data_IF_589463408666
#
_entry.id   IF_589463408666
#
_cell.length_a   1.000
_cell.length_b   1.000
_cell.length_c   1.000
_cell.angle_alpha   90.00
_cell.angle_beta   90.00
_cell.angle_gamma   90.00
#
_symmetry.space_group_name_H-M   'P 1'
#
loop_
_entity.id
_entity.type
_entity.pdbx_description
1 polymer ?
#
# COMPACT_ATOMS: atom_id res chain seq x y z
N UNK A 1 -5.68 -0.20 18.58
CA UNK A 1 -5.22 0.83 17.76
C UNK A 1 -5.51 2.59 18.42
N UNK A 2 -6.64 3.03 18.36
CA UNK A 2 -6.95 4.56 18.95
C UNK A 2 -6.49 4.67 20.31
N UNK A 3 -6.15 3.75 21.29
CA UNK A 3 -5.96 3.76 22.99
C UNK A 3 -4.33 3.48 22.73
N UNK A 4 -3.62 2.92 21.56
CA UNK A 4 -2.41 3.17 21.91
C UNK A 4 -1.72 4.42 20.93
N UNK A 5 -2.14 5.18 20.18
CA UNK A 5 -1.93 6.46 19.93
C UNK A 5 -2.04 7.54 20.73
N UNK A 6 -3.59 7.11 21.63
CA UNK A 6 -3.59 8.37 22.85
C UNK A 6 -3.03 8.15 24.11
N UNK A 7 -2.14 6.80 24.05
CA UNK A 7 -1.03 6.70 24.65
C UNK A 7 0.09 7.15 24.91
N UNK A 8 0.49 7.83 23.57
CA UNK A 8 2.24 7.82 22.95
C UNK A 8 1.87 9.61 22.14
N UNK A 9 0.78 10.16 22.41
CA UNK A 9 0.19 10.93 21.30
C UNK A 9 -0.06 12.45 22.52
N UNK A 10 0.47 13.65 22.76
CA UNK A 10 -0.10 14.68 23.46
C UNK A 10 -1.25 15.07 22.47
N UNK A 11 -2.20 16.18 23.24
CA UNK A 11 -3.50 16.87 22.44
C UNK A 11 -3.71 17.13 21.15
N UNK A 12 -2.03 17.96 21.04
CA UNK A 12 -1.89 18.42 19.60
C UNK A 12 -1.89 17.92 18.38
N UNK A 13 -1.02 16.53 18.81
CA UNK A 13 -0.41 15.43 17.72
C UNK A 13 -2.39 14.59 17.84
N UNK A 14 -2.92 14.85 18.69
CA UNK A 14 -4.25 14.04 18.73
C UNK A 14 -5.09 14.19 17.95
N UNK A 15 -5.06 15.94 17.56
CA UNK A 15 -5.68 16.82 16.98
C UNK A 15 -5.62 16.77 15.68
N UNK A 16 -4.23 16.67 15.13
CA UNK A 16 -3.79 16.91 14.06
C UNK A 16 -3.75 15.40 13.43
N UNK A 17 -3.69 13.89 14.11
CA UNK A 17 -3.92 12.68 13.40
C UNK A 17 -5.43 12.52 13.36
N UNK A 18 -6.35 13.11 14.10
CA UNK A 18 -7.49 13.41 13.42
C UNK A 18 -8.21 13.82 12.18
N UNK A 19 -7.56 15.26 12.14
CA UNK A 19 -7.88 16.36 11.33
C UNK A 19 -7.25 15.37 9.91
N UNK A 20 -6.18 14.88 9.82
CA UNK A 20 -5.76 13.92 8.83
C UNK A 20 -6.13 12.19 8.17
N UNK A 21 -6.85 11.91 9.34
CA UNK A 21 -7.91 10.65 9.50
C UNK A 21 -9.20 10.53 9.12
N UNK A 22 -9.89 11.80 9.50
CA UNK A 22 -10.96 12.01 9.03
C UNK A 22 -11.77 11.34 8.14
N UNK A 23 -12.76 10.57 8.59
CA UNK A 23 -13.44 9.22 7.64
C UNK A 23 -14.56 10.10 6.83
N UNK A 24 -15.13 11.34 7.28
CA UNK A 24 -15.83 12.19 6.84
C UNK A 24 -15.23 13.08 4.78
N UNK A 25 -13.93 13.67 5.59
CA UNK A 25 -13.06 13.81 4.27
C UNK A 25 -12.16 13.05 4.10
N UNK A 26 -12.54 12.45 3.00
CA UNK A 26 -11.89 11.17 2.18
C UNK A 26 -10.99 11.82 0.81
N UNK A 27 -11.36 13.56 0.86
CA UNK A 27 -10.75 14.25 -0.32
C UNK A 27 -10.16 15.52 0.07
N UNK A 28 -9.21 15.98 -0.60
CA UNK A 28 -8.81 17.48 -0.65
C UNK A 28 -7.03 17.36 0.34
N UNK A 29 -6.89 18.37 0.87
CA UNK A 29 -5.74 18.60 1.72
C UNK A 29 -5.48 18.98 3.09
N UNK A 30 -4.64 18.52 3.88
CA UNK A 30 -4.70 18.30 5.01
C UNK A 30 -3.43 19.15 5.80
N UNK A 31 -3.24 19.95 5.95
CA UNK A 31 -1.88 21.05 6.68
C UNK A 31 -1.83 20.80 8.39
N UNK A 32 -0.50 20.01 8.68
CA UNK A 32 0.17 19.76 9.73
C UNK A 32 1.28 20.45 9.94
N UNK A 33 1.15 21.55 10.64
CA UNK A 33 2.22 22.67 11.18
C UNK A 33 2.93 21.80 12.46
N UNK A 34 4.25 22.11 12.25
CA UNK A 34 4.97 20.90 13.67
C UNK A 34 6.64 21.50 13.58
N UNK A 35 7.04 22.67 14.97
CA UNK A 35 8.00 22.89 15.32
C UNK A 35 9.28 22.04 15.21
N UNK A 36 10.41 22.39 15.09
CA UNK A 36 11.39 21.51 15.03
C UNK A 36 11.18 20.53 16.61
N UNK A 37 11.25 19.53 16.82
CA UNK A 37 10.95 18.66 18.12
C UNK A 37 9.70 18.24 18.20
N UNK A 38 8.84 18.76 17.78
CA UNK A 38 7.20 18.60 17.80
C UNK A 38 6.66 17.17 17.68
N UNK A 39 7.43 16.28 16.99
CA UNK A 39 7.34 14.79 17.29
C UNK A 39 6.50 14.79 15.32
N UNK A 40 6.56 15.39 14.48
CA UNK A 40 6.40 15.15 13.50
C UNK A 40 6.51 13.83 12.16
N UNK A 41 7.07 13.34 12.66
CA UNK A 41 7.46 12.12 12.09
C UNK A 41 6.73 10.77 12.68
N UNK A 42 6.24 11.23 14.59
CA UNK A 42 5.74 10.36 15.02
C UNK A 42 4.15 10.35 14.55
N UNK A 43 3.75 11.33 14.21
CA UNK A 43 2.59 12.01 13.95
C UNK A 43 2.14 11.45 12.46
N UNK A 44 2.71 11.43 11.36
CA UNK A 44 3.18 10.33 10.31
C UNK A 44 2.82 9.41 10.43
N UNK A 45 4.11 8.07 11.36
CA UNK A 45 3.63 6.86 11.47
C UNK A 45 1.95 6.15 12.29
N UNK A 46 1.49 7.43 12.80
CA UNK A 46 -0.07 7.07 13.94
C UNK A 46 -0.80 7.66 12.97
N UNK A 47 -0.86 8.46 11.86
CA UNK A 47 -1.36 8.98 10.91
C UNK A 47 -1.66 7.40 10.20
N UNK A 48 -0.35 6.81 9.43
CA UNK A 48 0.07 5.85 8.30
C UNK A 48 -0.59 4.33 9.16
N UNK A 49 -0.69 4.36 10.25
CA UNK A 49 -1.30 3.31 11.02
C UNK A 49 -2.50 3.19 11.42
N UNK A 50 -3.40 4.14 11.12
CA UNK A 50 -4.71 4.52 11.24
C UNK A 50 -5.47 4.31 9.81
N UNK A 51 -5.01 5.20 9.08
CA UNK A 51 -5.29 4.89 7.55
C UNK A 51 -4.66 3.36 6.73
N UNK A 52 -3.94 2.97 7.05
CA UNK A 52 -3.56 1.88 6.19
C UNK A 52 -4.25 0.63 7.09
N UNK A 53 -4.74 0.38 8.50
CA UNK A 53 -6.15 -0.14 8.75
C UNK A 53 -7.42 -0.15 8.06
N UNK A 54 -7.52 1.35 8.62
CA UNK A 54 -8.78 1.70 8.45
C UNK A 54 -9.31 1.88 6.54
N UNK A 55 -8.11 2.21 5.61
CA UNK A 55 -8.62 1.88 4.36
C UNK A 55 -8.84 0.19 3.36
N UNK A 56 -7.66 -0.20 4.49
CA UNK A 56 -7.75 -1.77 4.34
C UNK A 56 -8.71 -2.26 4.39
N UNK A 57 -9.58 -2.32 5.91
CA UNK A 57 -10.76 -2.55 6.40
C UNK A 57 -11.95 -2.25 5.45
N UNK A 58 -11.66 -0.77 4.59
CA UNK A 58 -13.13 -0.80 3.56
C UNK A 58 -12.62 -1.54 2.37
N UNK A 59 -12.00 -1.81 2.04
CA UNK A 59 -11.23 -2.49 0.90
C UNK A 59 -11.77 -4.01 1.30
N UNK A 60 -11.57 -4.88 2.13
CA UNK A 60 -12.33 -5.96 2.96
C UNK A 60 -13.51 -5.99 2.85
N UNK A 61 -14.11 -5.30 3.44
CA UNK A 61 -15.71 -5.19 3.75
C UNK A 61 -16.05 -5.24 2.64
N UNK A 62 -15.94 -4.44 1.46
CA UNK A 62 -16.51 -4.42 0.06
C UNK A 62 -16.21 -5.20 -0.66
N UNK A 63 -15.31 -5.97 -0.26
CA UNK A 63 -14.64 -7.29 -0.43
C UNK A 63 -16.34 -8.28 -0.27
N UNK A 64 -16.09 -8.39 0.58
CA UNK A 64 -17.13 -9.88 1.78
C UNK A 64 -18.28 -9.40 1.36
N UNK A 65 -18.98 -8.22 0.89
CA UNK A 65 -20.31 -7.37 0.45
C UNK A 65 -20.91 -8.24 -0.83
N UNK A 66 -19.35 -8.14 -1.93
CA UNK A 66 -19.91 -8.96 -3.00
C UNK A 66 -19.91 -10.46 -2.98
N UNK A 67 -19.00 -10.89 -2.08
CA UNK A 67 -19.12 -12.15 -2.03
C UNK A 67 -20.03 -12.67 -1.16
N UNK A 68 -21.00 -12.06 -0.18
CA UNK A 68 -22.33 -12.39 0.03
C UNK A 68 -23.50 -12.19 -0.49
N UNK A 69 -23.03 -10.93 -1.42
CA UNK A 69 -24.13 -10.93 -2.60
C UNK A 69 -24.52 -11.69 -3.72
N UNK A 70 -23.95 -12.37 -4.00
CA UNK A 70 -23.58 -13.50 -5.12
C UNK A 70 -23.98 -15.10 -4.03
N UNK A 71 -23.13 -15.16 -2.65
CA UNK A 71 -23.64 -16.31 -2.33
C UNK A 71 -25.62 -16.24 -1.99
N UNK A 72 -25.66 -14.94 -1.77
CA UNK A 72 -27.09 -15.02 -1.28
C UNK A 72 -27.93 -15.33 -2.35
N UNK A 73 -28.02 -14.61 -3.66
CA UNK A 73 -28.64 -15.06 -5.08
C UNK A 73 -28.43 -16.31 -5.67
N UNK A 74 -27.31 -17.77 -5.31
CA UNK A 74 -27.87 -19.07 -5.63
C UNK A 74 -28.72 -19.76 -4.45
N UNK A 75 -29.14 -18.86 -3.17
CA UNK A 75 -29.84 -20.01 -2.18
C UNK A 75 -31.54 -19.69 -2.82
N UNK A 76 -31.53 -18.78 -3.81
CA UNK A 76 -33.15 -18.68 -4.19
C UNK A 76 -33.53 -19.20 -5.38
N UNK A 77 -33.08 -19.96 -5.84
CA UNK A 77 -33.59 -21.31 -6.75
C UNK A 77 -33.59 -22.71 -6.29
N UNK A 78 -34.96 -23.39 -6.42
CA UNK A 78 -35.14 -24.17 -5.72
C UNK A 78 -34.44 -25.57 -6.83
N UNK A 79 -33.37 -26.17 -6.11
CA UNK A 79 -32.79 -27.41 -6.70
C UNK A 79 -33.49 -28.18 -7.14
N UNK A 80 -33.83 -28.21 -8.48
CA UNK A 80 -34.07 -29.43 -9.61
C UNK A 80 -32.31 -30.12 -10.04
N UNK A 81 -32.24 -31.15 -9.55
CA UNK A 81 -31.48 -31.79 -9.89
C UNK A 81 -30.66 -31.70 -11.46
N UNK A 82 -29.84 -30.80 -11.59
CA UNK A 82 -28.97 -31.34 -12.60
C UNK A 82 -27.47 -31.56 -12.75
N UNK A 83 -26.94 -32.49 -13.61
CA UNK A 83 -25.82 -33.08 -13.89
C UNK A 83 -24.52 -32.78 -13.88
N UNK A 84 -23.80 -33.42 -13.65
CA UNK A 84 -22.42 -32.82 -13.62
C UNK A 84 -22.02 -31.95 -14.60
N UNK A 85 -21.22 -30.63 -14.54
CA UNK A 85 -20.78 -30.16 -15.48
C UNK A 85 -19.09 -30.13 -15.32
N UNK A 86 -18.42 -31.19 -16.52
CA UNK A 86 -17.26 -31.30 -16.43
C UNK A 86 -16.75 -29.50 -16.72
N UNK A 87 -16.26 -28.82 -15.86
CA UNK A 87 -15.04 -27.56 -15.98
C UNK A 87 -13.86 -28.29 -15.98
N UNK A 88 -13.10 -28.22 -17.40
CA UNK A 88 -11.59 -28.58 -17.64
C UNK A 88 -11.04 -26.80 -16.85
N UNK A 89 -10.37 -27.05 -16.43
CA UNK A 89 -8.85 -25.98 -16.09
C UNK A 89 -9.18 -24.81 -16.02
N UNK A 90 -8.89 -24.56 -14.78
CA UNK A 90 -9.33 -22.88 -14.12
C UNK A 90 -8.40 -22.90 -12.69
N UNK A 91 -7.29 -21.74 -12.77
CA UNK A 91 -6.17 -21.44 -12.00
C UNK A 91 -6.79 -20.55 -10.65
N UNK A 92 -6.76 -20.57 -9.16
CA UNK A 92 -7.01 -19.83 -7.95
C UNK A 92 -5.46 -19.65 -7.38
N UNK A 93 -5.35 -17.94 -7.44
CA UNK A 93 -4.11 -17.91 -6.80
C UNK A 93 -4.21 -16.63 -5.96
N UNK A 94 -3.39 -15.75 -5.11
CA UNK A 94 -3.95 -14.50 -4.62
C UNK A 94 -5.24 -13.92 -5.32
N UNK A 95 -5.02 -13.86 -6.77
CA UNK A 95 -6.09 -13.67 -7.03
C UNK A 95 -7.06 -14.15 -7.37
N UNK A 96 -7.59 -14.80 -5.88
CA UNK A 96 -8.89 -15.88 -5.56
C UNK A 96 -10.13 -14.97 -5.98
N UNK A 97 -9.55 -13.54 -5.11
CA UNK A 97 -10.81 -12.39 -4.93
C UNK A 97 -10.60 -11.48 -6.33
N UNK A 98 -9.38 -11.31 -6.88
CA UNK A 98 -9.39 -10.48 -8.08
C UNK A 98 -9.75 -10.88 -9.29
N UNK A 99 -9.38 -12.61 -9.21
CA UNK A 99 -10.30 -13.31 -10.52
C UNK A 99 -11.70 -13.68 -10.24
N UNK A 100 -12.06 -13.94 -8.68
CA UNK A 100 -13.54 -14.15 -8.47
C UNK A 100 -14.31 -12.24 -9.12
N UNK A 101 -13.14 -11.47 -8.88
CA UNK A 101 -13.68 -10.19 -9.15
C UNK A 101 -13.54 -9.81 -10.42
N UNK A 102 -12.44 -10.09 -11.29
CA UNK A 102 -12.69 -10.07 -12.61
C UNK A 102 -13.85 -11.13 -13.28
N UNK A 103 -13.67 -11.88 -13.08
CA UNK A 103 -14.92 -12.88 -13.40
C UNK A 103 -16.08 -12.37 -12.98
N UNK A 104 -16.15 -12.17 -11.84
CA UNK A 104 -17.85 -11.35 -11.36
C UNK A 104 -18.03 -9.68 -12.45
N UNK A 105 -16.87 -9.31 -12.86
CA UNK A 105 -17.09 -8.08 -13.48
C UNK A 105 -17.44 -8.57 -15.22
N UNK A 106 -17.29 -9.40 -15.31
CA UNK A 106 -17.53 -10.12 -17.35
C UNK A 106 -19.38 -10.24 -16.79
N UNK A 107 -19.71 -10.84 -15.79
CA UNK A 107 -20.59 -10.94 -15.58
C UNK A 107 -21.92 -9.94 -16.21
N UNK A 108 -22.79 -9.84 -16.68
CA UNK A 108 -23.71 -8.58 -16.81
C UNK A 108 -24.92 -8.81 -15.89
N UNK A 109 -25.20 -7.52 -15.21
CA UNK A 109 -25.65 -7.35 -14.43
C UNK A 109 -25.40 -5.90 -13.77
N UNK A 110 -26.85 -5.15 -14.05
CA UNK A 110 -25.99 -3.60 -13.44
C UNK A 110 -26.52 -3.34 -12.14
N UNK A 111 -26.56 -4.39 -11.17
CA UNK A 111 -26.95 -4.29 -9.32
C UNK A 111 -25.78 -4.99 -8.78
N UNK A 112 -24.81 -5.00 -9.36
CA UNK A 112 -23.55 -5.88 -8.08
C UNK A 112 -22.84 -4.37 -7.15
N UNK A 113 -22.89 -4.98 -5.91
CA UNK A 113 -22.04 -3.47 -5.48
C UNK A 113 -20.43 -3.77 -5.78
N UNK A 114 -19.63 -2.71 -6.33
CA UNK A 114 -18.87 -2.22 -6.70
C UNK A 114 -17.56 -2.22 -5.58
N UNK A 115 -16.44 -3.25 -5.96
CA UNK A 115 -15.42 -3.72 -4.82
C UNK A 115 -14.98 -2.30 -5.02
N UNK A 116 -14.39 -1.25 -3.55
CA UNK A 116 -13.17 -0.86 -3.26
C UNK A 116 -12.13 -0.94 -4.24
N UNK A 117 -11.12 -0.33 -4.76
CA UNK A 117 -9.83 -0.29 -5.13
C UNK A 117 -9.10 -0.93 -4.37
N UNK A 118 -7.91 -1.74 -3.97
CA UNK A 118 -7.13 -1.67 -3.53
C UNK A 118 -6.66 -0.46 -2.76
N UNK A 119 -6.36 -0.04 -1.60
CA UNK A 119 -5.77 1.13 -1.19
C UNK A 119 -4.20 0.96 -1.23
N UNK A 120 -3.93 2.18 -2.13
CA UNK A 120 -2.11 2.16 -1.73
C UNK A 120 -2.07 3.70 -1.40
N UNK A 121 -0.93 3.81 -0.02
CA UNK A 121 -0.12 4.89 0.79
C UNK A 121 0.86 5.82 0.09
N UNK A 122 0.98 6.54 -0.51
CA UNK A 122 2.24 6.94 -0.74
C UNK A 122 2.91 8.11 0.28
N UNK A 123 4.05 7.80 0.79
CA UNK A 123 4.76 8.70 1.70
C UNK A 123 5.97 9.35 0.80
N UNK A 124 5.77 10.40 0.80
CA UNK A 124 7.02 11.51 0.01
C UNK A 124 7.61 12.39 1.22
N UNK A 125 8.86 12.79 1.04
CA UNK A 125 9.72 13.96 1.44
C UNK A 125 10.40 14.37 0.02
N UNK A 126 11.05 15.65 0.99
CA UNK A 126 12.09 15.96 -0.63
C UNK A 126 13.50 15.54 -0.79
N UNK A 127 14.16 14.94 0.96
CA UNK A 127 15.13 14.43 0.60
C UNK A 127 15.33 13.08 0.64
N UNK A 128 16.17 12.35 0.17
CA UNK A 128 16.73 10.29 0.49
C UNK A 128 16.62 10.66 2.20
N UNK A 129 17.25 11.37 2.88
CA UNK A 129 17.50 10.92 4.27
C UNK A 129 16.18 11.33 5.01
N UNK A 130 15.37 12.40 4.76
CA UNK A 130 13.90 12.34 5.22
C UNK A 130 13.00 11.23 4.94
N UNK A 131 13.01 10.13 3.88
CA UNK A 131 12.61 8.96 3.30
C UNK A 131 12.66 7.96 4.18
N UNK A 132 14.25 8.19 4.30
CA UNK A 132 15.02 7.03 4.73
C UNK A 132 14.41 6.96 6.52
N UNK A 133 14.63 7.72 7.30
CA UNK A 133 14.12 8.35 8.51
C UNK A 133 12.78 7.56 9.18
N UNK A 134 11.51 7.65 8.03
CA UNK A 134 10.72 7.22 7.62
C UNK A 134 10.38 5.90 8.06
N UNK A 135 10.95 5.76 6.81
CA UNK A 135 11.33 3.67 6.51
C UNK A 135 12.19 3.56 7.61
N UNK A 136 13.14 3.97 8.37
CA UNK A 136 13.83 3.14 9.78
C UNK A 136 12.86 3.15 10.97
N UNK A 137 12.17 4.33 11.32
CA UNK A 137 10.61 4.15 12.27
C UNK A 137 10.15 3.34 12.00
N UNK A 138 9.56 3.07 10.52
CA UNK A 138 8.70 1.95 10.53
C UNK A 138 9.33 0.60 10.40
N UNK A 139 10.45 0.44 10.19
CA UNK A 139 11.22 -1.31 10.45
C UNK A 139 11.72 -1.37 12.17
N UNK A 140 11.56 -0.20 12.80
CA UNK A 140 12.16 -0.22 14.48
C UNK A 140 10.68 -0.08 15.06
N UNK A 141 9.62 0.76 14.56
CA UNK A 141 9.01 0.92 15.71
C UNK A 141 7.33 -0.14 15.54
N UNK A 142 7.48 -0.57 14.30
CA UNK A 142 6.29 -1.31 13.43
C UNK A 142 5.08 -0.93 13.60
N UNK A 143 3.93 -0.70 12.70
CA UNK A 143 2.82 -0.36 12.90
C UNK A 143 2.17 -1.71 13.86
N UNK A 144 0.76 -1.02 14.36
CA UNK A 144 0.02 -2.14 15.44
C UNK A 144 -1.62 -2.42 14.99
N UNK A 145 -2.01 -3.52 15.01
CA UNK A 145 -3.39 -3.74 14.67
C UNK A 145 -3.89 -4.13 16.13
N UNK A 146 -5.25 -5.23 15.78
CA UNK A 146 -5.52 -6.07 17.28
C UNK A 146 -4.80 -7.39 17.23
N UNK A 147 -3.87 -7.72 16.55
CA UNK A 147 -3.32 -8.87 16.75
C UNK A 147 -1.79 -8.76 17.58
N UNK A 148 -0.94 -7.87 17.15
CA UNK A 148 0.47 -7.27 17.57
C UNK A 148 1.11 -6.05 16.94
N UNK A 149 2.01 -6.36 16.34
CA UNK A 149 2.99 -5.47 15.72
C UNK A 149 3.25 -6.17 14.33
N UNK A 150 3.00 -5.43 13.26
CA UNK A 150 3.34 -5.75 11.79
C UNK A 150 3.86 -4.62 11.14
N UNK A 151 4.43 -4.98 10.50
CA UNK A 151 5.18 -4.12 8.89
C UNK A 151 4.37 -4.80 7.70
N UNK A 152 3.55 -3.30 7.01
CA UNK A 152 3.13 -3.45 6.14
C UNK A 152 3.81 -3.77 4.98
N UNK A 153 3.50 -4.92 3.79
CA UNK A 153 4.31 -4.73 2.34
C UNK A 153 4.70 -3.08 1.50
N UNK A 154 5.54 -3.12 2.59
CA UNK A 154 6.41 -1.56 1.55
C UNK A 154 7.67 -1.40 0.71
N UNK A 155 7.36 -0.75 -0.26
CA UNK A 155 8.68 -0.43 -0.96
C UNK A 155 9.29 0.94 -1.00
N UNK A 156 10.84 0.99 -0.96
CA UNK A 156 11.22 2.27 -1.13
C UNK A 156 11.67 2.52 -2.41
N UNK A 157 11.60 3.59 -3.03
CA UNK A 157 11.99 4.21 -4.50
C UNK A 157 12.82 5.06 -4.44
N UNK A 158 14.11 4.90 -4.82
CA UNK A 158 15.47 5.86 -4.62
C UNK A 158 16.99 5.35 -4.61
N UNK A 159 17.92 6.09 -4.72
CA UNK A 159 18.96 5.54 -5.10
C UNK A 159 19.95 4.38 -4.05
N UNK A 160 19.98 3.34 -4.17
CA UNK A 160 20.12 2.11 -3.26
C UNK A 160 21.63 2.69 -2.55
N UNK A 161 22.76 3.42 -3.32
CA UNK A 161 23.56 3.84 -2.84
C UNK A 161 24.04 4.50 -1.78
N UNK A 162 22.86 5.34 -1.13
CA UNK A 162 23.35 6.55 -0.49
C UNK A 162 22.03 6.11 1.21
N UNK A 163 21.68 4.36 0.92
CA UNK A 163 20.81 4.16 2.02
C UNK A 163 21.04 2.88 3.52
N UNK A 164 20.76 3.73 4.27
CA UNK A 164 21.50 1.98 5.57
C UNK A 164 21.11 0.69 5.17
N UNK A 165 22.11 0.22 5.69
CA UNK A 165 21.98 -1.35 5.12
C UNK A 165 20.62 -1.88 5.63
N UNK A 166 19.90 -1.41 6.81
CA UNK A 166 18.68 -2.23 7.55
C UNK A 166 17.27 -1.84 6.75
N UNK A 167 17.41 -0.52 5.67
CA UNK A 167 16.92 0.16 4.61
C UNK A 167 16.65 -0.76 3.48
N UNK A 168 17.70 -1.19 3.06
CA UNK A 168 17.98 -1.85 1.50
C UNK A 168 16.78 -2.74 1.80
N UNK A 169 17.08 -3.73 2.74
CA UNK A 169 15.78 -4.79 2.57
C UNK A 169 14.85 -4.17 1.86
N UNK A 170 14.37 -3.15 2.32
CA UNK A 170 12.67 -2.90 1.39
C UNK A 170 13.12 -1.94 0.56
N UNK A 171 14.56 -1.96 -0.58
CA UNK A 171 14.13 -0.83 -1.22
C UNK A 171 13.72 -1.95 -2.94
N UNK A 172 13.21 -0.75 -3.65
CA UNK A 172 12.50 -1.61 -5.06
C UNK A 172 13.92 -2.61 -5.84
N UNK A 173 15.27 -1.60 -5.80
CA UNK A 173 16.11 -2.39 -6.61
C UNK A 173 16.73 -3.60 -5.83
N UNK A 174 17.14 -3.79 -4.63
CA UNK A 174 17.27 -5.12 -3.48
C UNK A 174 16.35 -5.77 -3.51
N UNK A 175 14.56 -5.56 -3.54
CA UNK A 175 14.15 -6.66 -3.84
C UNK A 175 14.07 -7.39 -5.55
N UNK A 176 14.19 -6.26 -6.37
CA UNK A 176 14.60 -7.07 -7.70
C UNK A 176 15.59 -8.28 -8.00
N UNK A 177 16.77 -7.43 -7.09
CA UNK A 177 17.83 -8.38 -7.30
C UNK A 177 17.47 -9.62 -6.15
N UNK A 178 16.92 -9.60 -4.99
CA UNK A 178 16.76 -10.69 -4.69
C UNK A 178 15.79 -11.78 -5.42
N UNK A 179 15.04 -11.18 -5.90
CA UNK A 179 14.26 -12.25 -7.05
C UNK A 179 14.61 -12.65 -8.00
N UNK A 180 15.89 -12.36 -8.30
CA UNK A 180 16.77 -12.64 -9.47
C UNK A 180 17.72 -13.53 -8.83
N UNK A 181 17.97 -13.53 -7.76
CA UNK A 181 19.09 -14.64 -6.81
C UNK A 181 18.36 -16.14 -6.84
N UNK A 182 16.82 -15.73 -6.54
CA UNK A 182 15.80 -16.50 -6.55
C UNK A 182 15.33 -17.51 -7.69
N UNK A 183 15.42 -17.43 -8.88
CA UNK A 183 15.65 -18.04 -10.39
C UNK A 183 15.35 -19.30 -10.51
N UNK A 184 16.63 -19.79 -9.30
CA UNK A 184 16.62 -21.43 -9.61
C UNK A 184 15.31 -21.83 -8.69
N UNK A 185 14.68 -21.54 -8.05
CA UNK A 185 13.82 -21.62 -7.02
C UNK A 185 12.11 -21.81 -7.60
N UNK A 186 12.29 -22.01 -9.13
CA UNK A 186 11.11 -22.08 -10.25
C UNK A 186 10.40 -23.26 -9.74
N UNK A 187 10.80 -24.35 -10.40
CA UNK A 187 10.77 -25.62 -9.41
C UNK A 187 9.95 -26.04 -8.79
N UNK A 188 11.02 -25.73 -7.86
CA UNK A 188 10.02 -26.26 -5.97
C UNK A 188 9.18 -25.33 -5.42
N UNK A 189 8.90 -24.28 -6.20
CA UNK A 189 7.60 -23.22 -6.16
C UNK A 189 6.52 -24.05 -7.26
N UNK A 190 6.87 -24.22 -7.90
CA UNK A 190 5.63 -24.97 -8.79
C UNK A 190 5.96 -26.63 -7.83
N UNK A 191 5.89 -27.32 -7.48
CA UNK A 191 5.99 -28.29 -6.50
C UNK A 191 5.31 -28.74 -5.42
N UNK A 192 5.43 -27.40 -4.51
CA UNK A 192 5.04 -26.97 -3.17
C UNK A 192 3.27 -26.50 -3.89
N UNK A 193 3.08 -25.84 -4.68
CA UNK A 193 1.63 -25.26 -5.37
C UNK A 193 1.12 -26.61 -5.27
N UNK A 194 1.35 -27.62 -6.27
CA UNK A 194 0.81 -29.05 -6.70
C UNK A 194 0.18 -29.83 -5.17
N UNK A 195 1.58 -29.66 -4.58
CA UNK A 195 1.35 -30.53 -2.63
C UNK A 195 0.29 -29.80 -2.00
N UNK A 196 -0.19 -28.45 -2.64
CA UNK A 196 -0.79 -27.61 -1.76
C UNK A 196 -2.35 -27.84 -2.41
N UNK A 197 -1.96 -27.85 -3.63
CA UNK A 197 -3.44 -28.18 -4.41
C UNK A 197 -4.25 -29.41 -4.25
N UNK A 198 -3.15 -30.35 -3.78
CA UNK A 198 -3.76 -31.54 -3.16
C UNK A 198 -3.93 -31.64 -1.82
N UNK A 199 -3.48 -30.97 -0.98
CA UNK A 199 -3.95 -30.97 0.24
C UNK A 199 -5.03 -30.21 -0.04
N UNK A 200 -5.46 -29.17 -0.58
CA UNK A 200 -6.66 -28.39 -0.89
C UNK A 200 -7.86 -29.29 -1.15
N UNK A 201 -7.80 -30.09 -1.91
CA UNK A 201 -8.70 -31.14 -2.88
C UNK A 201 -9.39 -32.42 -1.67
N UNK A 202 -8.61 -32.40 -0.83
CA UNK A 202 -8.16 -33.43 0.67
C UNK A 202 -9.08 -32.53 1.08
N UNK A 203 -8.58 -31.90 1.52
CA UNK A 203 -9.87 -31.16 2.75
C UNK A 203 -11.25 -30.90 2.05
N UNK A 204 -11.55 -30.23 0.84
CA UNK A 204 -12.51 -30.20 0.34
C UNK A 204 -13.41 -31.55 0.30
N UNK A 205 -12.82 -32.70 0.04
CA UNK A 205 -13.62 -34.03 -0.24
C UNK A 205 -14.02 -34.09 1.94
N UNK A 206 -13.01 -34.00 2.16
CA UNK A 206 -13.27 -34.13 4.03
C UNK A 206 -14.28 -33.72 4.60
N UNK A 207 -14.66 -31.97 4.33
CA UNK A 207 -15.78 -30.75 3.91
C UNK A 207 -16.68 -31.16 4.15
N UNK A 208 -17.41 -32.15 2.57
CA UNK A 208 -18.34 -33.01 1.91
C UNK A 208 -18.71 -34.31 2.46
N UNK A 209 -17.68 -34.90 3.74
CA UNK A 209 -18.08 -35.80 4.32
C UNK A 209 -18.53 -35.85 5.75
N UNK A 210 -18.56 -35.08 6.63
CA UNK A 210 -18.54 -34.42 7.81
C UNK A 210 -19.54 -33.02 8.02
N UNK A 211 -19.39 -32.17 7.04
CA UNK A 211 -20.24 -30.96 7.22
C UNK A 211 -19.03 -30.17 8.14
N UNK A 212 -19.14 -29.15 7.44
CA UNK A 212 -17.96 -28.03 7.78
C UNK A 212 -17.96 -27.83 9.20
N UNK A 213 -16.77 -28.13 9.82
CA UNK A 213 -16.28 -27.90 11.01
C UNK A 213 -15.27 -26.60 11.33
N UNK A 214 -15.24 -25.51 12.29
CA UNK A 214 -14.68 -24.50 12.50
C UNK A 214 -13.39 -24.98 12.10
N UNK A 215 -12.91 -26.01 12.87
CA UNK A 215 -11.09 -26.32 12.23
C UNK A 215 -10.84 -26.62 11.29
N UNK A 216 -11.90 -27.26 10.37
CA UNK A 216 -11.35 -27.44 8.90
C UNK A 216 -11.48 -26.81 8.22
N UNK A 217 -12.63 -25.41 8.35
CA UNK A 217 -12.23 -24.04 7.89
C UNK A 217 -11.33 -22.95 7.60
N UNK A 218 -10.75 -23.14 9.27
CA UNK A 218 -9.84 -22.86 9.26
C UNK A 218 -8.29 -23.17 8.63
N UNK A 219 -8.30 -24.25 8.67
CA UNK A 219 -7.20 -25.28 8.23
C UNK A 219 -7.47 -24.58 6.42
N UNK A 220 -8.61 -24.71 6.27
CA UNK A 220 -8.77 -24.41 4.28
C UNK A 220 -8.14 -23.13 3.80
N UNK A 221 -9.03 -21.98 4.88
CA UNK A 221 -8.30 -21.00 4.37
C UNK A 221 -6.75 -20.70 4.28
N UNK A 222 -5.96 -21.23 5.62
CA UNK A 222 -4.57 -22.02 5.96
C UNK A 222 -3.74 -22.26 4.51
N UNK A 223 -4.51 -23.25 3.71
CA UNK A 223 -4.06 -23.87 2.78
C UNK A 223 -4.20 -22.47 1.32
N UNK A 224 -5.31 -22.15 1.66
CA UNK A 224 -5.70 -21.31 0.37
C UNK A 224 -4.76 -20.43 0.68
N UNK A 225 -4.36 -19.16 1.52
CA UNK A 225 -3.21 -18.32 1.83
C UNK A 225 -2.18 -18.97 1.51
N UNK A 226 -1.55 -19.88 1.48
CA UNK A 226 -0.29 -20.19 1.04
C UNK A 226 -0.12 -20.20 -0.29
N UNK A 227 -1.40 -21.09 -1.10
CA UNK A 227 -1.43 -21.39 -2.50
C UNK A 227 -1.24 -20.21 -2.89
N UNK A 228 -1.98 -18.87 -2.68
CA UNK A 228 -2.06 -17.57 -2.98
C UNK A 228 -0.91 -17.07 -2.95
N UNK A 229 0.33 -16.93 -1.80
CA UNK A 229 1.50 -16.90 -1.56
C UNK A 229 2.59 -17.50 -2.88
N UNK A 230 2.48 -18.68 -2.89
CA UNK A 230 3.34 -19.50 -3.99
C UNK A 230 3.16 -19.07 -5.12
N UNK A 231 2.17 -18.82 -5.44
CA UNK A 231 1.35 -18.75 -6.77
C UNK A 231 2.53 -17.12 -6.94
N UNK A 232 1.93 -16.21 -6.38
CA UNK A 232 2.64 -14.34 -6.18
C UNK A 232 4.00 -14.54 -7.04
N UNK A 233 4.90 -15.90 -6.37
CA UNK A 233 6.57 -16.06 -6.45
C UNK A 233 6.47 -17.20 -7.52
N UNK A 234 5.93 -17.92 -7.99
CA UNK A 234 5.34 -18.47 -9.15
C UNK A 234 5.76 -17.28 -10.42
N UNK A 235 4.67 -16.61 -10.23
CA UNK A 235 4.33 -15.62 -11.55
C UNK A 235 5.81 -14.58 -11.82
N UNK A 236 6.43 -14.15 -10.63
CA UNK A 236 7.65 -13.54 -10.46
C UNK A 236 8.99 -14.63 -11.02
N UNK A 237 8.97 -15.29 -10.59
CA UNK A 237 9.90 -16.13 -11.07
C UNK A 237 9.98 -16.68 -12.65
N UNK A 238 8.66 -16.69 -13.42
CA UNK A 238 8.64 -17.23 -14.46
C UNK A 238 8.86 -15.47 -15.41
N UNK A 239 9.04 -14.43 -14.91
CA UNK A 239 9.36 -13.20 -15.36
C UNK A 239 10.74 -13.47 -15.24
N UNK A 240 11.66 -13.52 -14.02
CA UNK A 240 12.54 -13.64 -13.88
C UNK A 240 13.49 -14.85 -14.73
N UNK A 241 13.17 -16.00 -14.48
CA UNK A 241 13.15 -16.54 -16.10
C UNK A 241 13.27 -16.36 -17.60
N UNK A 242 12.30 -15.75 -17.71
CA UNK A 242 12.06 -15.09 -18.55
C UNK A 242 13.43 -13.60 -19.15
N UNK A 243 13.48 -13.18 -18.67
CA UNK A 243 14.67 -12.15 -18.27
C UNK A 243 16.23 -12.67 -18.31
N UNK A 244 15.88 -13.50 -17.59
CA UNK A 244 17.93 -14.38 -17.99
C UNK A 244 18.03 -15.04 -19.14
N UNK A 245 16.79 -15.88 -19.86
CA UNK A 245 16.82 -16.31 -20.73
C UNK A 245 17.04 -15.36 -22.61
N UNK A 246 16.48 -14.03 -21.82
CA UNK A 246 16.40 -12.76 -23.39
C UNK A 246 17.61 -12.34 -23.36
N UNK A 247 18.63 -12.19 -22.32
CA UNK A 247 19.53 -11.52 -21.83
C UNK A 247 19.34 -10.26 -22.12
N UNK A 248 17.76 -9.58 -22.23
CA UNK A 248 17.20 -8.73 -21.76
C UNK A 248 16.94 -7.97 -20.08
N UNK A 249 18.26 -6.70 -20.68
CA UNK A 249 17.98 -6.44 -19.17
C UNK A 249 16.60 -5.32 -18.57
N UNK A 250 15.44 -5.46 -19.54
CA UNK A 250 14.42 -4.72 -19.12
C UNK A 250 13.95 -5.62 -17.88
N UNK A 251 14.21 -5.34 -16.49
CA UNK A 251 13.38 -5.30 -15.12
C UNK A 251 12.55 -4.82 -14.82
N UNK A 252 11.74 -3.74 -15.57
CA UNK A 252 10.64 -2.70 -15.49
C UNK A 252 9.87 -3.61 -15.06
N UNK A 253 9.30 -4.58 -15.86
CA UNK A 253 8.12 -5.56 -15.40
C UNK A 253 7.98 -5.83 -13.90
N UNK A 254 9.01 -6.45 -13.67
CA UNK A 254 9.72 -6.98 -12.31
C UNK A 254 9.22 -5.59 -11.18
N UNK A 255 9.69 -4.64 -11.54
CA UNK A 255 9.72 -3.40 -10.77
C UNK A 255 7.96 -3.08 -10.38
N UNK A 256 7.63 -3.15 -11.80
CA UNK A 256 6.26 -3.07 -11.67
C UNK A 256 5.37 -3.61 -10.83
N UNK A 257 5.83 -4.86 -11.23
CA UNK A 257 4.78 -6.36 -10.27
C UNK A 257 5.34 -5.85 -8.63
N UNK A 258 6.63 -6.11 -8.09
CA UNK A 258 6.82 -5.44 -6.88
C UNK A 258 6.14 -3.87 -6.67
N UNK A 259 6.11 -3.33 -7.17
CA UNK A 259 5.22 -1.99 -6.90
C UNK A 259 3.52 -1.94 -6.78
N UNK A 260 3.14 -2.96 -7.65
CA UNK A 260 1.62 -3.28 -7.67
C UNK A 260 1.23 -3.72 -6.76
N UNK A 261 2.26 -4.36 -5.72
CA UNK A 261 2.37 -5.45 -4.31
C UNK A 261 1.73 -4.58 -3.23
N UNK A 262 2.87 -3.71 -3.42
CA UNK A 262 3.18 -2.58 -2.29
C UNK A 262 1.79 -1.76 -1.45
N UNK A 263 1.95 -2.08 -0.78
CA UNK A 263 1.28 -1.13 0.28
C UNK A 263 0.75 0.10 0.84
N UNK A 264 2.11 0.30 0.98
CA UNK A 264 2.88 1.87 1.15
C UNK A 264 4.13 1.64 0.05
N UNK A 265 4.17 3.05 -0.53
CA UNK A 265 5.31 3.66 -1.39
C UNK A 265 6.03 4.51 -0.60
N UNK A 266 7.26 4.70 -0.18
CA UNK A 266 8.38 5.74 0.44
C UNK A 266 9.09 6.08 -0.99
N UNK A 267 9.12 7.20 -1.08
CA UNK A 267 9.95 7.69 -2.44
C UNK A 267 10.50 9.21 -2.14
N UNK A 268 11.20 9.95 -3.09
CA UNK A 268 11.09 11.02 -2.89
C UNK A 268 10.26 12.61 -3.77
N UNK A 269 10.31 13.29 -3.81
CA UNK A 269 9.05 14.10 -4.37
C UNK A 269 9.56 13.49 -5.57
N UNK A 270 10.48 14.19 -6.69
CA UNK A 270 11.19 14.04 -7.41
C UNK A 270 11.07 12.54 -8.33
N UNK A 271 11.37 11.44 -7.16
CA UNK A 271 11.46 10.12 -7.69
C UNK A 271 9.97 9.25 -7.64
N UNK A 272 8.97 9.87 -7.43
CA UNK A 272 7.45 10.09 -7.58
C UNK A 272 7.26 10.40 -8.89
N UNK A 273 7.98 10.85 -9.78
CA UNK A 273 7.34 11.01 -11.36
C UNK A 273 8.73 10.01 -12.05
N UNK A 274 8.74 9.37 -11.80
CA UNK A 274 9.63 8.18 -12.17
C UNK A 274 8.43 6.91 -13.34
N UNK A 275 8.81 6.71 -14.33
CA UNK A 275 7.66 6.16 -15.25
C UNK A 275 7.58 4.63 -14.41
N UNK A 276 8.10 4.24 -13.53
CA UNK A 276 7.32 2.86 -12.93
C UNK A 276 6.23 3.43 -11.93
N UNK A 277 6.03 4.47 -11.61
CA UNK A 277 4.72 4.57 -11.20
C UNK A 277 3.41 5.41 -12.23
N UNK A 278 3.88 5.25 -13.24
CA UNK A 278 3.05 5.76 -14.27
C UNK A 278 2.55 4.02 -15.02
N UNK A 279 2.66 2.66 -14.86
CA UNK A 279 2.65 1.78 -15.03
C UNK A 279 2.17 1.30 -13.89
N UNK A 280 1.75 1.91 -12.66
CA UNK A 280 1.35 1.00 -11.49
C UNK A 280 -0.33 1.14 -12.27
N UNK A 281 -1.29 -0.13 -11.97
CA UNK A 281 -2.65 -1.06 -12.06
C UNK A 281 -3.24 -0.04 -11.25
N UNK A 282 -2.89 0.27 -10.06
CA UNK A 282 -4.03 1.22 -8.88
C UNK A 282 -3.61 2.72 -8.83
N UNK A 283 -4.60 3.13 -8.70
CA UNK A 283 -3.92 4.63 -8.44
C UNK A 283 -3.66 4.68 -7.14
N UNK A 284 -3.12 5.44 -6.82
CA UNK A 284 -2.73 6.48 -5.34
C UNK A 284 -3.47 7.46 -4.48
N UNK A 285 -3.99 6.64 -3.69
CA UNK A 285 -4.93 7.01 -2.78
C UNK A 285 -4.79 7.94 -1.91
N UNK A 286 -4.04 7.75 -1.52
CA UNK A 286 -3.58 8.85 0.06
C UNK A 286 -2.25 8.99 -0.25
N UNK A 287 -1.88 10.40 -0.64
CA UNK A 287 -0.18 10.85 -0.15
C UNK A 287 -0.10 11.99 0.84
N UNK A 288 1.19 11.49 1.41
CA UNK A 288 1.65 12.14 2.92
C UNK A 288 2.82 12.45 2.62
N UNK A 289 3.77 13.85 3.14
CA UNK A 289 4.66 14.65 2.32
C UNK A 289 4.93 14.93 4.19
N UNK A 290 6.37 14.57 4.22
CA UNK A 290 7.07 14.97 5.23
C UNK A 290 8.51 15.97 4.68
N UNK A 291 8.30 17.13 5.76
CA UNK A 291 8.93 18.37 5.57
C UNK A 291 8.57 18.64 4.20
N UNK A 292 6.85 19.08 4.02
CA UNK A 292 6.45 19.88 2.87
C UNK A 292 6.70 21.32 2.60
N UNK A 293 7.36 22.05 3.44
CA UNK A 293 7.66 23.69 3.39
C UNK A 293 9.46 23.62 2.68
N UNK A 294 9.92 22.48 2.80
CA UNK A 294 11.24 22.22 2.26
C UNK A 294 11.46 22.08 0.65
N UNK A 295 9.96 22.03 -0.09
CA UNK A 295 9.91 21.43 -1.36
C UNK A 295 9.19 23.10 -2.00
N UNK A 296 9.65 23.28 -3.45
CA UNK A 296 8.63 23.96 -3.84
C UNK A 296 7.24 23.66 -4.72
N UNK A 297 6.20 24.07 -4.57
CA UNK A 297 4.80 24.37 -5.07
C UNK A 297 4.96 22.53 -6.19
N UNK A 298 5.73 22.90 -7.51
CA UNK A 298 5.74 22.09 -8.18
C UNK A 298 6.35 20.81 -7.62
N UNK A 299 7.41 20.72 -7.09
CA UNK A 299 7.39 19.28 -6.36
C UNK A 299 6.58 18.54 -5.64
N UNK A 300 5.62 19.12 -5.20
CA UNK A 300 4.74 18.33 -4.57
C UNK A 300 3.43 18.44 -5.43
N UNK A 301 3.51 18.34 -6.48
CA UNK A 301 2.51 18.25 -7.37
C UNK A 301 2.88 17.08 -8.22
N UNK A 302 3.93 16.68 -8.42
CA UNK A 302 4.34 15.57 -8.51
C UNK A 302 3.51 14.38 -8.35
N UNK A 303 3.79 13.79 -7.36
CA UNK A 303 2.48 12.72 -6.59
C UNK A 303 1.39 12.92 -6.30
N UNK A 304 1.12 13.90 -6.62
CA UNK A 304 -0.86 13.93 -6.44
C UNK A 304 -1.09 13.90 -8.12
N UNK A 305 -0.23 14.09 -9.19
CA UNK A 305 -0.60 13.76 -10.53
C UNK A 305 -1.27 11.80 -10.67
N UNK A 306 -0.46 11.15 -9.57
CA UNK A 306 -0.44 9.27 -9.50
C UNK A 306 -1.73 9.17 -9.05
N UNK A 307 -2.99 10.43 -9.04
CA UNK A 307 -4.57 10.00 -8.87
C UNK A 307 -5.22 10.01 -7.20
N UNK A 308 -3.90 10.63 -6.45
CA UNK A 308 -4.00 10.98 -4.77
C UNK A 308 -5.80 12.33 -5.22
N UNK A 309 -6.45 11.26 -3.99
CA UNK A 309 -7.67 12.05 -3.79
C UNK A 309 -7.73 12.78 -2.14
N UNK A 310 -6.32 12.47 -1.29
CA UNK A 310 -6.03 12.70 -0.03
C UNK A 310 -4.97 13.22 -0.10
N UNK A 311 -4.23 14.29 0.22
CA UNK A 311 -2.94 14.85 0.41
C UNK A 311 -2.93 15.74 2.23
N UNK A 312 -1.65 14.93 2.62
CA UNK A 312 -1.45 15.35 3.81
C UNK A 312 -0.22 16.00 4.12
N UNK A 313 0.15 16.94 4.14
CA UNK A 313 1.27 17.83 4.16
C UNK A 313 1.89 18.13 5.63
N UNK A 314 2.52 17.99 5.99
CA UNK A 314 3.38 18.16 6.88
C UNK A 314 4.37 19.02 7.10
N UNK A 315 4.75 19.91 7.80
CA UNK A 315 6.16 20.54 7.63
C UNK A 315 6.13 21.46 8.79
N UNK A 316 7.17 22.75 8.47
CA UNK A 316 7.42 23.75 9.53
C UNK A 316 7.38 25.11 8.92
N UNK A 317 6.77 25.80 8.46
CA UNK A 317 6.92 27.11 7.45
C UNK A 317 7.68 28.42 8.29
N UNK A 318 8.24 27.69 9.29
CA UNK A 318 9.20 28.88 10.21
C UNK A 318 11.01 28.35 10.24
N UNK A 319 10.97 26.89 9.46
CA UNK A 319 12.40 26.91 9.28
C UNK A 319 12.72 27.10 7.40
N UNK A 320 14.10 26.95 7.45
CA UNK A 320 14.03 26.99 5.53
C UNK A 320 13.66 26.26 5.20
N UNK A 321 13.39 27.58 4.13
CA UNK A 321 12.80 27.12 2.50
C UNK A 321 13.32 26.56 1.73
N UNK A 322 12.31 26.38 0.47
CA UNK A 322 12.54 25.33 -0.58
C UNK A 322 14.33 25.82 -1.23
N UNK A 323 15.32 25.42 -1.28
CA UNK A 323 16.67 26.13 -1.69
C UNK A 323 16.40 26.28 -3.69
N UNK A 324 16.62 27.16 -4.05
CA UNK A 324 16.22 27.50 -5.17
C UNK A 324 17.86 28.33 -5.78
N UNK A 325 18.54 27.84 -6.79
CA UNK A 325 20.06 28.28 -7.08
C UNK A 325 19.64 29.67 -7.45
N UNK A 326 18.48 30.23 -8.74
CA UNK A 326 18.49 31.50 -8.85
C UNK A 326 18.33 32.68 -8.07
N UNK A 327 18.97 33.82 -7.95
CA UNK A 327 18.66 34.85 -6.88
C UNK A 327 18.05 35.91 -7.47
N UNK A 328 17.15 35.68 -8.05
CA UNK A 328 15.86 36.95 -8.92
C UNK A 328 14.65 36.96 -7.65
N UNK A 329 14.51 38.73 -8.11
CA UNK A 329 13.75 38.91 -7.02
C UNK A 329 12.08 37.98 -7.23
N UNK A 330 11.84 36.96 -8.32
CA UNK A 330 11.34 36.10 -8.42
C UNK A 330 11.60 34.69 -8.16
N UNK A 331 12.54 34.36 -7.63
CA UNK A 331 13.18 33.29 -7.07
C UNK A 331 12.47 33.23 -5.80
N UNK A 332 12.17 34.03 -4.60
CA UNK A 332 11.22 34.05 -4.10
C UNK A 332 9.99 33.87 -3.84
N UNK A 333 9.72 34.40 -4.98
CA UNK A 333 8.07 33.49 -5.16
C UNK A 333 7.79 32.14 -5.42
N UNK A 334 8.91 31.54 -6.24
CA UNK A 334 9.22 29.95 -6.33
C UNK A 334 9.60 28.68 -5.50
N UNK A 335 10.64 29.89 -4.19
CA UNK A 335 10.77 28.99 -3.31
C UNK A 335 9.29 28.81 -1.91
N UNK A 336 8.58 29.53 -2.66
CA UNK A 336 7.55 29.46 -1.66
C UNK A 336 6.78 28.02 -1.42
N UNK A 337 6.88 27.13 -0.87
CA UNK A 337 5.59 25.96 -0.58
C UNK A 337 4.60 25.74 -0.70
N UNK A 338 3.84 25.18 -1.05
CA UNK A 338 2.52 24.93 -1.30
C UNK A 338 1.98 25.05 -0.13
N UNK A 339 2.24 24.11 1.08
CA UNK A 339 1.90 24.59 2.27
C UNK A 339 2.00 25.96 2.84
N UNK A 340 2.72 26.83 2.55
CA UNK A 340 3.06 28.13 2.64
C UNK A 340 2.14 29.11 2.36
N UNK A 341 1.47 28.72 0.52
CA UNK A 341 0.28 29.15 0.00
C UNK A 341 -0.80 29.08 0.54
N UNK A 342 -1.01 27.77 0.88
CA UNK A 342 -2.36 27.44 1.29
C UNK A 342 -2.85 27.85 2.98
N UNK A 343 -1.63 28.12 3.76
CA UNK A 343 -1.60 28.70 4.42
C UNK A 343 -1.90 30.14 4.40
N UNK A 344 -1.62 30.49 4.01
CA UNK A 344 -1.65 32.52 3.59
C UNK A 344 -3.18 32.30 3.20
N UNK A 345 -3.53 31.80 2.19
CA UNK A 345 -5.72 31.29 1.94
C UNK A 345 -5.94 31.45 2.61
N UNK A 346 -5.44 30.90 4.18
CA UNK A 346 -6.68 30.92 5.63
C UNK A 346 -6.84 29.16 5.33
N UNK A 347 -6.01 28.24 4.85
CA UNK A 347 -6.74 27.16 4.82
C UNK A 347 -6.76 26.75 6.32
N UNK A 348 -7.09 25.87 6.82
CA UNK A 348 -6.69 25.11 8.32
C UNK A 348 -5.36 24.50 8.27
N UNK A 349 -5.09 24.44 9.63
CA UNK A 349 -3.70 24.15 10.16
C UNK A 349 -3.93 23.44 11.28
N UNK A 350 -3.62 22.32 11.55
CA UNK A 350 -3.18 21.71 12.59
C UNK A 350 -2.00 21.74 13.40
N UNK A 351 -1.73 22.27 14.23
CA UNK A 351 -0.50 22.58 15.05
C UNK A 351 -0.01 21.87 15.92
N UNK A 352 1.06 21.08 15.94
CA UNK A 352 1.75 20.68 17.06
C UNK A 352 2.45 21.41 17.79
N UNK A 353 2.30 21.72 18.95
CA UNK A 353 2.84 22.53 20.10
C UNK A 353 3.08 22.26 21.42
N UNK A 354 3.48 20.94 21.29
CA UNK A 354 4.25 20.65 22.23
C UNK A 354 5.92 19.85 21.89
N UNK A 355 6.61 20.22 22.38
CA UNK A 355 8.19 19.87 22.58
C UNK A 355 8.93 19.19 23.23
N UNK A 356 9.85 17.88 22.56
CA UNK A 356 10.55 17.10 23.19
C UNK A 356 12.27 17.30 23.18
N UNK A 357 12.77 18.09 22.16
CA UNK A 357 13.80 18.29 22.22
C UNK A 357 14.47 19.58 23.26
#
# INVERSE_FOLDING_TARGET
>A
VQTHISSRSNRSQLIAIAAACDPTHRTGITLLQGPPGTGKTSVILSILNFLHLTQYQQHYESVLQVVRSKLSLQAGTPIKSAEPVNVSGGKYHSGALESILHDIQKAPTEQTPKVQPKPRILICAPSNAAVDHIVERILTERLRDGNGLYTPDMIRIGSPNACHHRIRVVTLDHQVQELMNRAGELEDCKHRYRSLLNRRSYLEAECKGVGASNSLEVEMLKVRTQLEEVDRDIRRLEVVKKIKSNKDEDTDQLRTMLLDDAQVILTTLSSAGLDCFSRLQNKIDTVIIDEACQSVEAGVLIPLLLGARRCILVGDPRQLPATVISQSSTAAIYQRSLFERLMSCKHPVAMLNVQYR
#
